data_IF_211346159043
#
_entry.id   IF_211346159043
#
_cell.length_a   1.000
_cell.length_b   1.000
_cell.length_c   1.000
_cell.angle_alpha   90.00
_cell.angle_beta   90.00
_cell.angle_gamma   90.00
#
_symmetry.space_group_name_H-M   'P 1'
#
loop_
_entity.id
_entity.type
_entity.pdbx_description
1 polymer ?
#
# COMPACT_ATOMS: atom_id res chain seq x y z
N UNK A 1 -1.64 -44.28 -52.36
CA UNK A 1 -1.12 -44.51 -53.25
C UNK A 1 0.03 -45.64 -53.49
N UNK A 2 0.93 -44.50 -53.00
CA UNK A 2 2.52 -44.72 -52.87
C UNK A 2 2.70 -45.55 -51.41
N UNK A 3 2.41 -45.57 -51.15
CA UNK A 3 2.81 -46.64 -50.16
C UNK A 3 2.45 -47.84 -50.27
N UNK A 4 1.35 -48.57 -51.08
CA UNK A 4 1.26 -49.75 -51.90
C UNK A 4 1.86 -50.13 -52.93
N UNK A 5 1.90 -49.12 -53.87
CA UNK A 5 3.24 -49.22 -55.00
C UNK A 5 4.28 -49.56 -54.71
N UNK A 6 4.84 -48.90 -53.56
CA UNK A 6 5.59 -49.57 -52.95
C UNK A 6 5.96 -50.68 -52.72
N UNK A 7 5.03 -51.39 -51.63
CA UNK A 7 4.91 -52.66 -51.48
C UNK A 7 4.91 -53.59 -52.14
N UNK A 8 3.67 -53.25 -53.22
CA UNK A 8 3.61 -54.31 -54.65
C UNK A 8 5.08 -54.37 -55.14
N UNK A 9 5.97 -53.43 -55.77
CA UNK A 9 7.25 -53.15 -55.97
C UNK A 9 8.28 -54.03 -55.37
N UNK A 10 8.21 -53.83 -53.73
CA UNK A 10 9.26 -55.19 -52.85
C UNK A 10 8.97 -55.94 -52.77
N UNK A 11 7.24 -56.19 -52.81
CA UNK A 11 7.17 -57.95 -52.80
C UNK A 11 7.15 -58.95 -54.26
N UNK A 12 7.01 -57.80 -55.46
CA UNK A 12 8.13 -58.18 -57.07
C UNK A 12 9.18 -58.64 -57.17
N UNK A 13 9.88 -57.58 -56.06
CA UNK A 13 11.37 -58.07 -55.92
C UNK A 13 12.04 -58.93 -55.22
N UNK A 14 11.72 -59.05 -54.43
CA UNK A 14 11.18 -60.25 -53.18
C UNK A 14 10.92 -61.55 -53.94
N UNK A 15 10.06 -61.81 -54.77
CA UNK A 15 9.65 -62.87 -55.12
C UNK A 15 10.57 -62.96 -56.50
N UNK A 16 10.74 -62.35 -57.29
CA UNK A 16 12.26 -62.28 -58.43
C UNK A 16 13.51 -62.71 -58.20
N UNK A 17 14.25 -62.62 -57.04
CA UNK A 17 14.91 -62.76 -55.80
C UNK A 17 15.23 -64.11 -55.94
N UNK A 18 13.68 -64.44 -55.06
CA UNK A 18 13.63 -65.55 -54.49
C UNK A 18 13.30 -66.68 -55.60
N UNK A 19 13.07 -66.87 -56.77
CA UNK A 19 12.80 -67.26 -57.67
C UNK A 19 14.12 -67.89 -58.55
N UNK A 20 15.38 -66.35 -58.34
CA UNK A 20 16.37 -66.83 -58.71
C UNK A 20 17.46 -67.39 -57.84
N UNK A 21 16.83 -67.69 -57.11
CA UNK A 21 17.71 -68.39 -55.89
C UNK A 21 17.19 -70.05 -55.68
N UNK A 22 15.86 -69.89 -56.64
CA UNK A 22 15.72 -71.34 -56.12
C UNK A 22 16.31 -72.17 -57.63
N UNK A 23 16.56 -71.61 -58.87
CA UNK A 23 16.99 -72.28 -59.69
C UNK A 23 17.99 -72.25 -60.18
N UNK A 24 19.44 -72.10 -59.24
CA UNK A 24 20.35 -72.02 -59.14
C UNK A 24 21.03 -72.17 -57.73
N UNK A 25 21.19 -73.34 -57.91
CA UNK A 25 21.59 -74.65 -56.71
C UNK A 25 23.60 -74.41 -56.76
N UNK A 26 23.81 -73.39 -56.22
CA UNK A 26 25.35 -73.29 -55.70
C UNK A 26 25.84 -73.89 -54.73
N UNK A 27 26.73 -74.51 -54.67
CA UNK A 27 27.52 -75.31 -53.15
C UNK A 27 28.46 -74.28 -52.77
N UNK A 28 28.57 -73.91 -51.08
CA UNK A 28 29.28 -73.21 -50.54
C UNK A 28 30.27 -74.23 -49.71
N UNK A 29 31.41 -74.38 -50.12
CA UNK A 29 32.03 -75.06 -49.39
C UNK A 29 33.33 -74.05 -48.33
N UNK A 30 32.84 -74.25 -46.95
CA UNK A 30 33.74 -73.16 -46.03
C UNK A 30 34.94 -74.25 -45.36
N UNK A 31 36.22 -74.22 -45.35
CA UNK A 31 36.85 -74.89 -44.85
C UNK A 31 37.39 -74.03 -43.81
N UNK A 32 37.71 -74.26 -42.46
CA UNK A 32 38.28 -73.40 -41.51
C UNK A 32 38.98 -74.62 -40.37
N UNK A 33 39.80 -74.69 -40.16
CA UNK A 33 40.94 -75.31 -39.54
C UNK A 33 40.77 -76.65 -39.50
N UNK A 34 40.81 -77.63 -40.90
CA UNK A 34 40.49 -78.47 -40.95
C UNK A 34 39.58 -78.79 -41.17
N UNK A 35 38.11 -78.60 -40.76
CA UNK A 35 37.00 -79.01 -40.72
C UNK A 35 36.22 -78.07 -42.19
N UNK A 36 35.51 -79.10 -42.87
CA UNK A 36 34.63 -78.90 -44.21
C UNK A 36 33.09 -79.00 -43.99
N UNK A 37 32.30 -77.59 -44.05
CA UNK A 37 31.14 -77.75 -44.23
C UNK A 37 30.71 -77.58 -45.57
N UNK A 38 29.91 -78.27 -46.22
CA UNK A 38 29.16 -78.10 -47.21
C UNK A 38 27.77 -77.73 -47.17
N UNK A 39 27.51 -76.54 -47.77
CA UNK A 39 26.15 -76.15 -47.35
C UNK A 39 25.82 -75.69 -48.82
N UNK A 40 24.20 -75.85 -49.08
CA UNK A 40 23.78 -74.94 -50.15
C UNK A 40 23.88 -73.06 -50.34
N UNK A 41 24.31 -72.74 -50.93
CA UNK A 41 24.31 -71.27 -51.14
C UNK A 41 22.68 -69.96 -50.91
N UNK A 42 22.06 -71.08 -51.03
CA UNK A 42 20.48 -70.54 -50.24
C UNK A 42 20.18 -71.01 -48.82
N UNK A 43 20.69 -71.64 -48.35
CA UNK A 43 20.74 -71.74 -47.05
C UNK A 43 21.79 -70.57 -45.94
N UNK A 44 23.33 -70.63 -46.64
CA UNK A 44 23.96 -69.78 -46.44
C UNK A 44 23.23 -68.34 -46.09
N UNK A 45 22.89 -67.77 -46.86
CA UNK A 45 22.21 -66.57 -47.56
C UNK A 45 21.37 -66.40 -46.50
N UNK A 46 20.15 -67.47 -45.96
CA UNK A 46 19.19 -67.49 -45.20
C UNK A 46 19.67 -67.38 -44.12
N UNK A 47 20.73 -67.80 -43.55
CA UNK A 47 21.99 -67.45 -42.45
C UNK A 47 22.09 -66.48 -41.88
N UNK A 48 22.51 -66.14 -43.14
CA UNK A 48 23.70 -64.50 -43.52
C UNK A 48 22.29 -63.47 -42.97
N UNK A 49 21.06 -63.31 -43.56
CA UNK A 49 20.21 -63.02 -43.61
C UNK A 49 19.47 -62.85 -42.05
N UNK A 50 19.11 -63.57 -41.92
CA UNK A 50 18.41 -63.89 -40.50
C UNK A 50 19.78 -63.28 -38.99
N UNK A 51 20.82 -63.32 -39.64
CA UNK A 51 22.03 -62.76 -38.84
C UNK A 51 22.01 -60.89 -38.74
N UNK A 52 22.15 -60.61 -39.91
CA UNK A 52 21.71 -59.24 -39.99
C UNK A 52 20.44 -59.18 -39.33
N UNK A 53 19.59 -59.41 -39.52
CA UNK A 53 18.18 -58.90 -39.03
C UNK A 53 18.12 -58.94 -37.56
N UNK A 54 18.73 -59.75 -36.95
CA UNK A 54 18.77 -60.04 -35.50
C UNK A 54 19.96 -58.83 -35.31
N UNK A 55 21.29 -58.77 -35.79
CA UNK A 55 21.67 -57.55 -35.34
C UNK A 55 20.68 -56.03 -35.58
N UNK A 56 20.40 -56.24 -36.40
CA UNK A 56 20.04 -54.99 -36.60
C UNK A 56 18.52 -55.21 -35.29
N UNK A 57 18.21 -55.88 -35.03
CA UNK A 57 17.26 -55.41 -33.83
C UNK A 57 17.63 -55.06 -32.58
N UNK A 58 18.69 -56.25 -32.43
CA UNK A 58 19.53 -56.16 -31.03
C UNK A 58 19.71 -54.57 -31.13
N UNK A 59 20.53 -54.07 -32.16
CA UNK A 59 21.08 -52.53 -32.12
C UNK A 59 20.06 -52.04 -32.05
N UNK A 60 18.75 -51.69 -32.83
CA UNK A 60 17.99 -51.03 -32.46
C UNK A 60 17.16 -51.15 -30.86
N UNK A 61 17.20 -52.26 -30.28
CA UNK A 61 16.68 -51.90 -29.20
C UNK A 61 17.59 -51.79 -27.83
N UNK A 62 19.14 -52.12 -27.96
CA UNK A 62 20.03 -51.13 -27.24
C UNK A 62 20.15 -49.89 -27.35
N UNK A 63 19.93 -49.15 -28.36
CA UNK A 63 20.01 -47.81 -28.81
C UNK A 63 18.85 -46.86 -27.77
N UNK A 64 17.52 -48.14 -28.43
CA UNK A 64 16.48 -47.41 -27.58
C UNK A 64 16.46 -47.54 -25.77
N UNK A 65 17.11 -48.35 -25.51
CA UNK A 65 17.51 -48.92 -24.14
C UNK A 65 18.49 -47.71 -23.41
N UNK A 66 19.50 -47.45 -24.01
CA UNK A 66 20.38 -46.28 -23.72
C UNK A 66 19.72 -45.05 -23.94
N UNK A 67 18.33 -44.77 -24.44
CA UNK A 67 17.94 -43.48 -24.31
C UNK A 67 16.82 -43.20 -23.42
N UNK A 68 15.69 -44.26 -23.30
CA UNK A 68 15.17 -44.28 -22.40
C UNK A 68 15.11 -43.33 -21.32
N UNK A 69 16.21 -44.01 -20.32
CA UNK A 69 16.94 -43.28 -18.84
C UNK A 69 16.37 -41.64 -18.99
N UNK A 70 17.02 -41.06 -20.55
CA UNK A 70 17.07 -39.65 -20.80
C UNK A 70 15.64 -38.78 -20.91
N UNK A 71 15.30 -39.62 -22.12
CA UNK A 71 13.24 -39.47 -21.87
C UNK A 71 12.86 -39.18 -20.67
N UNK A 72 12.39 -40.29 -20.06
CA UNK A 72 12.15 -40.44 -18.61
C UNK A 72 12.51 -39.38 -17.42
N UNK A 73 13.83 -38.86 -17.82
CA UNK A 73 14.15 -38.04 -16.72
C UNK A 73 13.66 -36.85 -17.08
N UNK A 74 13.49 -36.54 -17.94
CA UNK A 74 13.09 -35.16 -19.13
C UNK A 74 11.68 -35.26 -18.65
N UNK A 75 10.61 -36.47 -18.88
CA UNK A 75 9.40 -36.15 -18.15
C UNK A 75 9.09 -36.14 -17.05
N UNK A 76 10.04 -36.69 -15.73
CA UNK A 76 9.99 -36.80 -14.56
C UNK A 76 10.50 -35.29 -14.17
N UNK A 77 11.21 -34.98 -14.70
CA UNK A 77 11.56 -33.06 -14.93
C UNK A 77 10.27 -32.31 -15.06
N UNK A 78 9.68 -32.64 -15.97
CA UNK A 78 8.71 -31.68 -16.62
C UNK A 78 7.20 -31.85 -15.64
N UNK A 79 7.36 -33.14 -14.94
CA UNK A 79 5.69 -33.36 -13.92
C UNK A 79 6.82 -32.83 -12.82
N UNK A 80 7.75 -32.49 -12.20
CA UNK A 80 8.03 -32.06 -10.81
C UNK A 80 8.02 -30.40 -11.14
N UNK A 81 8.24 -29.97 -12.27
CA UNK A 81 8.05 -28.64 -12.56
C UNK A 81 6.39 -28.11 -12.27
N UNK A 82 6.28 -28.84 -13.09
CA UNK A 82 3.98 -28.69 -13.15
C UNK A 82 3.93 -28.99 -12.04
N UNK A 83 4.29 -30.02 -11.30
CA UNK A 83 3.57 -29.89 -9.43
C UNK A 83 4.37 -28.82 -8.87
N UNK A 84 5.38 -28.39 -8.96
CA UNK A 84 6.16 -27.48 -8.13
C UNK A 84 5.49 -25.84 -8.73
N UNK A 85 4.69 -25.89 -9.84
CA UNK A 85 3.97 -24.68 -10.44
C UNK A 85 2.72 -24.59 -9.71
N UNK A 86 2.16 -25.94 -9.27
CA UNK A 86 0.35 -26.24 -8.81
C UNK A 86 1.06 -25.74 -7.21
N UNK A 87 2.26 -26.10 -6.68
CA UNK A 87 2.19 -25.79 -5.76
C UNK A 87 2.23 -24.27 -5.28
N UNK A 88 2.93 -23.68 -6.02
CA UNK A 88 2.94 -22.34 -6.00
C UNK A 88 1.88 -21.31 -6.44
N UNK A 89 1.40 -21.67 -6.99
CA UNK A 89 -0.28 -21.22 -7.01
C UNK A 89 -1.43 -21.79 -5.97
N UNK A 90 -1.41 -22.65 -5.33
CA UNK A 90 -1.85 -23.23 -3.61
C UNK A 90 -1.31 -22.49 -2.80
N UNK A 91 0.22 -22.42 -2.61
CA UNK A 91 0.66 -21.61 -1.96
C UNK A 91 0.40 -20.28 -1.48
N UNK A 92 0.09 -19.38 -3.05
CA UNK A 92 -0.29 -17.93 -2.80
C UNK A 92 -1.56 -17.85 -2.77
N UNK A 93 -2.54 -18.86 -3.22
CA UNK A 93 -3.94 -18.79 -2.90
C UNK A 93 -3.93 -18.42 -1.29
N UNK A 94 -3.21 -20.15 -0.24
CA UNK A 94 -3.49 -19.46 1.03
C UNK A 94 -2.61 -18.87 1.60
N UNK A 95 -1.81 -18.16 1.22
CA UNK A 95 -1.32 -16.76 1.69
C UNK A 95 -2.47 -15.93 1.85
N UNK A 96 -3.60 -15.48 0.91
CA UNK A 96 -4.63 -14.73 1.03
C UNK A 96 -6.16 -14.96 2.10
N UNK A 97 -5.67 -16.15 2.55
CA UNK A 97 -6.49 -16.75 3.77
C UNK A 97 -5.94 -17.03 4.73
N UNK A 98 -4.52 -16.33 5.05
CA UNK A 98 -3.98 -17.09 5.81
C UNK A 98 -3.23 -18.01 6.68
N UNK A 99 -3.58 -19.62 5.55
CA UNK A 99 -3.41 -21.16 5.90
C UNK A 99 -2.08 -20.93 5.92
N UNK A 100 -1.52 -20.92 7.43
CA UNK A 100 0.37 -21.04 7.62
C UNK A 100 0.76 -22.01 7.09
N UNK A 101 -0.04 -23.34 7.11
CA UNK A 101 0.15 -25.05 7.07
C UNK A 101 0.32 -25.02 5.30
N UNK A 102 -0.47 -24.48 4.68
CA UNK A 102 -0.27 -24.68 3.07
C UNK A 102 0.20 -23.85 2.87
N UNK A 103 1.04 -22.98 3.09
CA UNK A 103 1.99 -21.91 2.80
C UNK A 103 3.35 -22.61 3.01
N UNK A 104 3.65 -23.03 4.23
CA UNK A 104 5.11 -23.63 4.80
C UNK A 104 5.11 -25.07 3.71
N UNK A 105 4.07 -25.73 3.69
CA UNK A 105 4.35 -27.22 2.54
C UNK A 105 4.55 -26.62 1.02
N UNK A 106 3.37 -25.96 0.49
CA UNK A 106 3.71 -25.59 -1.07
C UNK A 106 5.14 -24.87 -1.34
N UNK A 107 5.30 -24.12 -0.30
CA UNK A 107 6.89 -23.30 -0.51
C UNK A 107 7.92 -24.16 -0.73
N UNK A 108 7.96 -25.67 0.37
CA UNK A 108 8.91 -26.76 0.21
C UNK A 108 9.27 -27.30 -0.90
N UNK A 109 7.44 -27.26 -1.85
CA UNK A 109 7.83 -28.17 -2.87
C UNK A 109 8.44 -27.51 -4.38
N UNK A 110 7.57 -26.08 -4.08
CA UNK A 110 8.00 -25.32 -5.22
C UNK A 110 9.25 -24.74 -5.11
N UNK A 111 10.22 -24.43 -4.06
CA UNK A 111 11.64 -24.22 -3.77
C UNK A 111 12.44 -25.43 -4.61
N UNK A 112 12.24 -26.93 -4.09
CA UNK A 112 12.87 -27.61 -4.76
C UNK A 112 13.06 -27.79 -6.45
N UNK A 113 12.25 -27.50 -7.25
CA UNK A 113 12.02 -27.58 -8.69
C UNK A 113 12.08 -26.08 -9.36
N UNK A 114 11.56 -25.23 -9.01
CA UNK A 114 11.37 -23.71 -9.65
C UNK A 114 12.48 -22.96 -9.17
N UNK A 115 13.18 -22.43 -10.83
CA UNK A 115 13.82 -20.96 -10.32
C UNK A 115 13.54 -20.28 -9.42
N UNK A 116 14.11 -18.83 -8.83
CA UNK A 116 14.56 -17.93 -8.23
C UNK A 116 13.18 -17.07 -9.25
N UNK A 117 11.79 -16.44 -8.54
CA UNK A 117 11.11 -16.10 -9.10
C UNK A 117 10.05 -14.99 -8.52
N UNK A 118 9.86 -13.68 -9.06
CA UNK A 118 9.53 -13.02 -8.23
C UNK A 118 7.95 -13.34 -7.54
N UNK A 119 7.45 -14.28 -8.18
CA UNK A 119 5.93 -15.08 -7.34
C UNK A 119 7.12 -15.96 -6.53
N UNK A 120 7.77 -16.81 -6.63
CA UNK A 120 8.34 -17.59 -5.18
C UNK A 120 9.53 -16.94 -4.52
N UNK A 121 9.84 -15.83 -4.96
CA UNK A 121 10.29 -15.11 -3.84
C UNK A 121 9.26 -13.99 -3.13
N UNK A 122 7.53 -14.09 -3.18
CA UNK A 122 6.40 -13.60 -2.25
C UNK A 122 6.14 -14.87 -1.33
N UNK A 123 6.15 -15.77 -2.24
CA UNK A 123 5.64 -16.81 -1.46
C UNK A 123 6.63 -17.57 -0.02
N UNK A 124 8.30 -17.17 -0.88
CA UNK A 124 9.28 -17.39 0.25
C UNK A 124 8.90 -16.41 1.35
N UNK A 125 8.75 -14.90 1.32
CA UNK A 125 8.71 -13.94 2.08
C UNK A 125 7.72 -14.50 3.12
N UNK A 126 6.48 -14.64 2.90
CA UNK A 126 5.22 -15.20 3.59
C UNK A 126 5.60 -16.50 3.99
N UNK A 127 6.44 -17.76 3.86
CA UNK A 127 7.18 -18.64 4.94
C UNK A 127 7.77 -18.20 6.04
N UNK A 128 8.92 -16.96 5.34
CA UNK A 128 9.97 -16.84 6.40
C UNK A 128 9.10 -15.62 7.39
N UNK A 129 7.91 -14.93 7.37
CA UNK A 129 6.89 -14.27 8.46
C UNK A 129 6.98 -15.20 9.18
N UNK A 130 5.90 -16.05 8.46
CA UNK A 130 5.14 -17.46 9.42
C UNK A 130 6.36 -17.91 10.08
N UNK A 131 7.62 -17.70 9.82
CA UNK A 131 8.79 -18.46 10.72
C UNK A 131 9.20 -16.99 11.58
N UNK A 132 8.96 -16.33 11.60
CA UNK A 132 9.54 -14.86 12.55
C UNK A 132 10.81 -14.83 12.25
N UNK A 133 10.98 -14.85 11.17
CA UNK A 133 12.70 -15.24 10.80
C UNK A 133 12.98 -13.53 10.16
N UNK A 134 13.43 -12.76 11.07
CA UNK A 134 13.38 -11.13 10.34
C UNK A 134 15.15 -11.13 9.26
N UNK A 135 15.85 -11.93 9.51
CA UNK A 135 16.83 -11.89 8.54
C UNK A 135 16.78 -12.53 6.92
N UNK A 136 15.96 -13.37 7.02
CA UNK A 136 15.79 -14.17 5.86
C UNK A 136 14.34 -13.13 5.26
N UNK A 137 13.39 -12.24 6.14
CA UNK A 137 12.42 -11.74 5.35
C UNK A 137 13.41 -10.57 4.81
N UNK A 138 14.37 -10.16 5.28
CA UNK A 138 15.44 -8.77 4.76
C UNK A 138 15.90 -9.37 3.58
N UNK A 139 16.62 -10.51 3.96
CA UNK A 139 17.30 -10.81 2.60
C UNK A 139 16.34 -10.92 1.63
N UNK A 140 15.04 -11.92 1.80
CA UNK A 140 14.19 -12.15 0.71
C UNK A 140 13.47 -10.96 0.27
N UNK A 141 13.31 -9.42 0.82
CA UNK A 141 12.93 -8.18 0.05
C UNK A 141 14.17 -7.53 -0.82
N UNK A 142 15.26 -7.79 -0.05
CA UNK A 142 16.72 -7.44 -1.12
C UNK A 142 16.47 -8.42 -2.11
N UNK A 143 15.90 -9.65 -2.54
CA UNK A 143 16.28 -10.20 -3.87
C UNK A 143 15.25 -9.88 -4.66
N UNK A 144 14.01 -9.76 -4.07
CA UNK A 144 13.09 -8.79 -4.32
C UNK A 144 13.14 -7.65 -5.32
N UNK A 145 14.48 -7.11 -5.03
CA UNK A 145 14.57 -5.35 -5.42
C UNK A 145 14.90 -5.31 -6.79
N UNK A 146 15.14 -6.86 -6.94
CA UNK A 146 16.40 -7.47 -8.34
C UNK A 146 14.95 -7.62 -9.94
N UNK A 147 13.55 -7.62 -9.33
CA UNK A 147 12.60 -7.88 -10.36
C UNK A 147 11.81 -6.45 -9.90
N UNK A 148 11.50 -5.82 -11.34
CA UNK A 148 10.49 -4.73 -11.36
C UNK A 148 9.03 -5.18 -10.37
N UNK A 149 8.48 -6.35 -10.97
CA UNK A 149 7.55 -6.46 -10.04
C UNK A 149 7.27 -6.51 -8.99
N UNK A 150 7.98 -6.74 -8.11
CA UNK A 150 8.39 -7.03 -6.95
C UNK A 150 8.98 -5.76 -6.15
N UNK A 151 9.40 -5.23 -6.67
CA UNK A 151 9.89 -3.96 -5.93
C UNK A 151 9.14 -3.19 -5.38
N UNK A 152 7.97 -2.65 -5.47
CA UNK A 152 6.68 -1.98 -4.58
C UNK A 152 6.63 -2.85 -3.41
N UNK A 153 6.67 -3.71 -3.31
CA UNK A 153 6.39 -4.70 -1.85
C UNK A 153 7.92 -4.80 -1.03
N UNK A 154 8.91 -5.39 -2.00
CA UNK A 154 10.20 -5.04 -1.37
C UNK A 154 10.55 -3.15 -0.80
N UNK A 155 10.66 -2.76 -1.20
CA UNK A 155 10.65 -1.65 -0.62
C UNK A 155 9.77 -1.26 0.60
N UNK A 156 8.45 -1.10 0.66
CA UNK A 156 7.63 -1.18 1.53
C UNK A 156 8.46 -1.79 2.76
N UNK A 157 7.98 -2.86 2.32
CA UNK A 157 8.68 -4.30 3.53
C UNK A 157 10.20 -3.85 4.02
N UNK A 158 11.10 -3.43 3.52
CA UNK A 158 12.44 -2.69 4.00
C UNK A 158 12.16 -1.72 4.86
N UNK A 159 11.44 -0.60 4.34
CA UNK A 159 11.23 0.71 4.87
C UNK A 159 10.31 0.08 6.17
N UNK A 160 9.36 -0.89 6.41
CA UNK A 160 8.91 -1.40 7.27
C UNK A 160 10.18 -1.67 8.87
N UNK A 161 11.14 -2.56 8.08
CA UNK A 161 12.15 -3.30 8.48
C UNK A 161 13.15 -2.17 9.33
N UNK A 162 13.03 -1.00 8.36
CA UNK A 162 13.78 0.01 9.46
C UNK A 162 12.83 0.57 10.29
N UNK A 163 11.82 1.31 9.99
CA UNK A 163 10.77 1.70 11.36
C UNK A 163 10.34 0.99 12.48
N UNK A 164 10.67 -0.25 12.41
CA UNK A 164 10.70 -1.54 13.80
C UNK A 164 12.18 -1.42 14.34
N UNK A 165 13.08 -1.42 13.72
CA UNK A 165 14.50 -1.37 13.96
C UNK A 165 14.89 -0.04 14.26
N UNK A 166 14.56 1.35 13.78
CA UNK A 166 14.64 2.67 13.79
C UNK A 166 15.86 3.13 12.90
N UNK A 167 15.92 2.21 12.11
CA UNK A 167 17.22 2.40 11.53
C UNK A 167 17.22 3.33 10.44
N UNK A 168 17.85 4.34 10.57
CA UNK A 168 17.23 5.70 9.72
C UNK A 168 18.68 5.77 8.58
N UNK A 169 19.54 4.69 8.59
CA UNK A 169 20.34 4.45 7.58
C UNK A 169 19.62 3.57 6.14
N UNK A 170 19.21 2.41 7.03
CA UNK A 170 18.58 1.53 5.79
C UNK A 170 17.51 2.52 5.24
N UNK A 171 16.46 3.21 5.90
CA UNK A 171 15.66 4.47 5.87
C UNK A 171 15.95 4.78 4.40
N UNK A 172 16.80 6.15 5.01
CA UNK A 172 17.66 6.55 3.69
C UNK A 172 17.98 6.26 2.38
N UNK A 173 18.89 5.12 2.09
CA UNK A 173 18.81 4.23 1.39
C UNK A 173 17.44 3.29 0.78
N UNK A 174 16.36 3.24 1.23
CA UNK A 174 15.55 2.56 0.85
C UNK A 174 14.73 3.80 0.12
N UNK A 175 14.88 5.14 0.79
CA UNK A 175 14.30 6.25 0.01
C UNK A 175 14.80 6.47 -1.02
N UNK A 176 16.28 6.31 -1.87
CA UNK A 176 17.22 6.54 -2.49
C UNK A 176 17.15 5.39 -3.99
N UNK A 177 16.95 4.38 -3.17
CA UNK A 177 16.63 2.98 -4.06
C UNK A 177 15.39 3.07 -4.64
N UNK A 178 14.15 3.64 -4.19
CA UNK A 178 12.95 3.69 -4.54
C UNK A 178 13.03 4.57 -5.89
N UNK A 179 13.67 5.70 -5.78
CA UNK A 179 13.30 6.98 -6.88
C UNK A 179 14.55 6.42 -7.68
N UNK A 180 15.82 5.57 -8.10
CA UNK A 180 16.61 5.03 -8.82
C UNK A 180 15.63 4.03 -9.22
N UNK A 181 15.11 3.43 -8.69
CA UNK A 181 13.87 2.43 -9.46
C UNK A 181 12.69 2.87 -9.95
N UNK A 182 12.53 4.18 -9.97
CA UNK A 182 11.25 4.48 -9.99
C UNK A 182 10.18 4.02 -9.78
N UNK A 183 10.06 3.52 -8.21
CA UNK A 183 9.07 2.62 -7.88
C UNK A 183 8.41 4.16 -7.43
N UNK A 184 6.53 4.08 -7.60
CA UNK A 184 5.43 5.18 -7.31
C UNK A 184 5.69 5.62 -5.78
N UNK A 185 5.71 7.25 -5.33
CA UNK A 185 5.35 6.77 -4.00
C UNK A 185 4.38 6.17 -3.04
N UNK A 186 3.17 6.09 -3.97
CA UNK A 186 2.22 5.65 -3.31
C UNK A 186 2.14 4.24 -2.86
N UNK A 187 2.79 3.56 -3.19
CA UNK A 187 3.64 2.05 -2.00
C UNK A 187 3.74 2.35 -0.84
N UNK A 188 4.47 3.41 -0.67
CA UNK A 188 5.24 3.12 0.42
C UNK A 188 5.10 4.37 1.20
N UNK A 189 4.88 5.53 1.10
CA UNK A 189 4.52 6.70 1.60
C UNK A 189 3.82 6.56 3.16
N UNK A 190 3.27 5.59 3.47
CA UNK A 190 2.44 5.48 4.16
C UNK A 190 3.62 4.78 5.76
N UNK A 191 4.33 3.93 5.22
CA UNK A 191 5.48 3.60 6.37
C UNK A 191 6.66 4.37 6.04
N UNK A 192 6.83 5.45 5.08
CA UNK A 192 7.76 6.11 4.90
C UNK A 192 7.53 7.36 5.60
N UNK A 193 6.40 7.55 6.15
CA UNK A 193 5.96 9.03 6.96
C UNK A 193 5.56 8.25 8.48
N UNK A 194 5.55 7.17 8.66
CA UNK A 194 5.60 6.61 9.94
C UNK A 194 6.82 6.61 10.38
N UNK A 195 7.80 6.31 9.55
CA UNK A 195 9.14 6.45 10.62
C UNK A 195 9.56 7.53 10.68
N UNK A 196 9.37 8.73 9.82
CA UNK A 196 9.39 10.28 9.70
C UNK A 196 9.00 10.90 11.06
N UNK A 197 7.67 10.02 11.78
CA UNK A 197 6.78 10.59 12.66
C UNK A 197 7.62 10.09 14.22
N UNK A 198 8.36 8.89 14.29
CA UNK A 198 8.81 8.26 15.60
C UNK A 198 10.22 8.48 15.39
N UNK A 199 10.97 9.38 13.93
CA UNK A 199 12.17 9.74 14.56
C UNK A 199 12.59 11.23 14.05
N UNK A 200 11.54 12.10 14.00
CA UNK A 200 11.62 13.28 13.73
C UNK A 200 12.49 13.69 12.68
N UNK A 201 12.28 12.82 11.81
CA UNK A 201 13.03 13.27 10.43
C UNK A 201 12.02 13.42 9.08
N UNK A 202 11.85 15.25 9.03
CA UNK A 202 11.02 15.41 8.84
C UNK A 202 11.66 16.11 7.00
N UNK A 203 13.16 16.16 7.11
CA UNK A 203 14.26 16.47 5.95
C UNK A 203 13.65 15.42 4.89
N UNK A 204 14.35 14.35 5.15
CA UNK A 204 14.80 13.66 4.48
C UNK A 204 13.62 12.97 3.34
N UNK A 205 12.15 13.01 3.92
CA UNK A 205 11.08 12.69 3.01
C UNK A 205 10.95 13.64 2.44
N UNK A 206 10.42 14.74 3.22
CA UNK A 206 10.23 16.24 2.35
C UNK A 206 10.95 16.36 1.01
N UNK A 207 12.07 16.40 0.94
CA UNK A 207 13.17 16.11 -0.06
C UNK A 207 12.89 14.92 -1.28
N UNK A 208 12.81 13.99 -0.69
CA UNK A 208 12.69 12.73 -1.07
C UNK A 208 11.07 13.10 -1.88
N UNK A 209 9.88 13.89 -1.54
CA UNK A 209 8.55 13.95 -1.95
C UNK A 209 9.17 15.20 -3.10
N UNK A 210 9.53 16.52 -2.36
CA UNK A 210 9.86 17.11 -3.50
C UNK A 210 10.34 16.73 -4.95
N UNK A 211 10.46 16.16 -5.09
CA UNK A 211 12.03 15.51 -6.60
C UNK A 211 10.95 14.58 -7.39
N UNK A 212 10.10 14.37 -6.27
CA UNK A 212 9.08 13.34 -7.39
C UNK A 212 8.19 13.87 -8.12
N UNK A 213 7.77 13.40 -9.51
CA UNK A 213 6.98 13.76 -10.42
C UNK A 213 5.43 13.95 -9.73
N UNK A 214 4.93 13.03 -9.31
CA UNK A 214 3.84 13.08 -8.83
C UNK A 214 3.52 14.20 -7.61
N UNK A 215 4.34 14.88 -7.33
CA UNK A 215 4.27 15.87 -5.78
C UNK A 215 3.29 16.59 -5.69
N UNK A 216 2.56 16.96 -7.17
CA UNK A 216 1.35 18.07 -7.30
C UNK A 216 -0.31 17.17 -7.01
N UNK A 217 0.07 16.10 -7.07
CA UNK A 217 -1.22 14.90 -6.27
C UNK A 217 -1.50 15.59 -5.31
N UNK A 218 -2.84 15.90 -5.06
CA UNK A 218 -3.88 15.61 -3.58
C UNK A 218 -2.96 15.41 -2.70
N UNK A 219 -3.30 13.81 -2.45
CA UNK A 219 -2.63 13.22 -1.07
C UNK A 219 -1.04 13.45 -0.87
N UNK A 220 -0.09 13.72 -1.85
CA UNK A 220 1.67 14.26 -1.36
C UNK A 220 1.75 15.59 -1.47
N UNK A 221 0.46 16.63 -1.52
CA UNK A 221 -0.06 17.71 -0.81
C UNK A 221 0.14 17.53 0.54
N UNK A 222 -0.82 16.87 0.87
CA UNK A 222 -0.98 16.70 2.20
C UNK A 222 -0.38 16.26 2.94
N UNK A 223 0.63 15.37 2.67
CA UNK A 223 2.04 14.89 3.61
C UNK A 223 2.86 15.99 3.23
N UNK A 224 2.88 16.73 2.32
CA UNK A 224 4.06 17.80 2.38
C UNK A 224 3.79 18.91 3.17
N UNK A 225 2.67 19.16 2.87
CA UNK A 225 2.01 20.13 3.94
C UNK A 225 2.24 19.68 5.77
N UNK A 226 1.91 18.65 5.82
CA UNK A 226 2.15 17.84 7.40
C UNK A 226 3.39 18.08 8.07
N UNK A 227 4.80 17.71 6.78
CA UNK A 227 5.85 17.52 6.72
C UNK A 227 6.54 19.36 7.28
N UNK A 228 5.98 20.14 6.41
CA UNK A 228 6.56 21.45 6.32
C UNK A 228 5.55 22.09 7.86
N UNK A 229 4.60 21.56 7.88
CA UNK A 229 4.31 21.85 9.56
C UNK A 229 5.20 21.32 10.86
N UNK A 230 5.49 20.14 10.50
CA UNK A 230 6.52 19.57 11.87
C UNK A 230 7.92 20.22 11.63
N UNK A 231 8.30 20.38 10.42
CA UNK A 231 9.79 21.09 10.53
C UNK A 231 9.68 22.82 10.80
N UNK A 232 8.69 23.20 10.81
CA UNK A 232 8.23 24.89 10.91
C UNK A 232 7.83 25.14 12.66
N UNK A 233 7.48 23.70 13.19
CA UNK A 233 7.20 23.44 14.66
C UNK A 233 8.83 23.05 15.07
N UNK A 234 9.34 22.64 14.60
CA UNK A 234 10.81 22.36 15.41
C UNK A 234 11.76 23.44 15.48
N UNK A 235 11.76 24.46 14.23
CA UNK A 235 12.49 25.94 14.03
C UNK A 235 11.70 26.51 15.38
N UNK A 236 10.84 26.32 15.61
CA UNK A 236 10.14 27.25 16.49
C UNK A 236 10.15 27.33 17.95
N UNK A 237 10.05 25.73 18.32
CA UNK A 237 10.68 24.90 19.40
C UNK A 237 12.01 25.72 19.44
N UNK A 238 12.64 25.54 18.63
CA UNK A 238 14.04 26.14 18.91
C UNK A 238 14.43 27.76 19.14
N UNK A 239 13.49 28.30 18.98
CA UNK A 239 13.52 29.68 19.12
C UNK A 239 13.52 30.97 17.62
N UNK A 240 13.49 29.94 16.98
CA UNK A 240 13.78 30.46 15.47
C UNK A 240 12.90 30.76 14.67
N UNK A 241 12.05 31.77 14.96
CA UNK A 241 10.35 31.96 14.92
C UNK A 241 10.61 32.36 13.36
N UNK A 242 11.66 33.20 12.88
CA UNK A 242 12.10 33.66 11.24
C UNK A 242 11.92 32.27 10.65
N UNK A 243 12.70 31.37 10.84
CA UNK A 243 12.60 30.20 9.76
C UNK A 243 11.12 29.32 9.73
N UNK A 244 10.69 29.63 11.23
CA UNK A 244 9.36 29.01 11.41
C UNK A 244 8.53 29.41 11.06
N UNK A 245 8.23 31.05 10.85
CA UNK A 245 7.51 31.52 9.70
C UNK A 245 7.49 31.45 8.53
N UNK A 246 8.74 31.24 7.89
CA UNK A 246 8.92 31.53 6.50
C UNK A 246 8.69 29.65 5.87
N UNK A 247 9.01 28.80 6.82
CA UNK A 247 7.95 27.55 6.42
C UNK A 247 6.94 27.22 6.47
N UNK A 248 6.16 27.64 7.54
CA UNK A 248 4.69 27.64 7.66
C UNK A 248 4.19 28.28 6.61
N UNK A 249 4.68 29.28 5.84
CA UNK A 249 3.50 30.31 5.08
C UNK A 249 4.06 29.61 3.86
N UNK A 250 4.84 28.48 3.44
CA UNK A 250 4.57 27.95 2.38
C UNK A 250 3.65 26.61 2.41
N UNK A 251 3.13 26.22 3.90
CA UNK A 251 2.41 25.43 3.82
C UNK A 251 0.48 25.81 3.15
N UNK A 252 0.21 26.83 3.18
CA UNK A 252 -1.03 27.53 2.76
C UNK A 252 -0.87 27.95 1.15
N UNK A 253 0.02 27.97 0.80
CA UNK A 253 0.74 28.27 -1.07
C UNK A 253 -0.30 26.91 -1.93
N UNK A 254 -0.42 25.63 -1.16
CA UNK A 254 -0.95 24.82 -1.20
C UNK A 254 -2.76 24.11 -1.40
N UNK A 255 -3.43 25.32 -0.69
CA UNK A 255 -4.51 25.84 -0.02
C UNK A 255 -4.83 24.43 1.12
N UNK A 256 -4.01 23.60 1.31
CA UNK A 256 -4.10 22.84 2.07
C UNK A 256 -4.10 23.64 3.34
N UNK A 257 -5.54 23.58 4.31
CA UNK A 257 -5.20 23.56 5.47
C UNK A 257 -5.39 22.82 6.59
N UNK A 258 -4.30 23.09 7.51
CA UNK A 258 -4.42 21.83 8.72
C UNK A 258 -4.55 23.26 9.63
N UNK A 259 -5.68 22.98 11.02
CA UNK A 259 -6.20 23.07 12.47
C UNK A 259 -4.47 23.84 12.76
N UNK A 260 -3.85 22.54 13.38
CA UNK A 260 -2.51 22.80 13.69
C UNK A 260 -1.74 23.95 13.34
N UNK A 261 -1.42 23.92 11.49
CA UNK A 261 -0.43 24.82 10.97
C UNK A 261 -1.28 26.57 10.98
N UNK A 262 -2.54 26.31 11.36
CA UNK A 262 -3.24 27.64 11.33
C UNK A 262 -2.95 28.27 12.59
N UNK A 263 -2.96 27.28 13.92
CA UNK A 263 -2.64 27.67 15.41
C UNK A 263 -0.97 28.27 15.55
N UNK A 264 -0.02 27.63 14.87
CA UNK A 264 1.42 27.48 14.24
C UNK A 264 1.69 29.06 13.88
N UNK A 265 0.96 29.55 12.90
CA UNK A 265 1.24 30.57 12.26
C UNK A 265 0.23 31.38 12.82
N UNK A 266 -0.72 31.58 13.58
CA UNK A 266 -1.22 32.64 14.33
C UNK A 266 -0.13 32.98 15.69
N UNK A 267 0.31 31.89 16.10
CA UNK A 267 1.38 32.15 17.44
C UNK A 267 2.39 32.94 17.04
N UNK A 268 2.95 32.61 16.06
CA UNK A 268 3.98 33.37 15.14
C UNK A 268 4.08 34.93 14.75
N UNK A 269 2.31 35.17 14.59
CA UNK A 269 2.34 36.72 13.51
C UNK A 269 1.77 37.55 15.60
N UNK A 270 2.08 37.53 16.11
CA UNK A 270 1.49 38.31 17.57
C UNK A 270 1.94 39.43 17.49
N UNK A 271 2.68 40.04 16.55
CA UNK A 271 2.92 41.37 16.35
C UNK A 271 2.79 42.43 15.27
N UNK A 272 2.64 41.56 13.80
CA UNK A 272 2.36 41.45 12.36
C UNK A 272 1.28 42.48 11.99
N UNK A 273 0.69 43.28 11.20
CA UNK A 273 -0.01 43.83 10.86
C UNK A 273 -1.14 42.95 9.87
N UNK A 274 -2.29 42.75 10.83
CA UNK A 274 -3.65 41.81 11.17
C UNK A 274 -3.85 41.43 9.52
N UNK A 275 -3.57 42.05 8.24
CA UNK A 275 -4.76 42.01 6.94
C UNK A 275 -4.03 40.22 6.53
N UNK A 276 -2.88 39.75 6.20
CA UNK A 276 -2.60 38.54 6.13
C UNK A 276 -2.95 37.15 7.17
N UNK A 277 -3.04 37.48 8.28
CA UNK A 277 -3.61 36.74 9.16
C UNK A 277 -5.26 37.11 9.01
N UNK A 278 -5.84 37.81 8.90
CA UNK A 278 -7.21 38.07 8.38
C UNK A 278 -7.64 37.17 7.19
N UNK A 279 -7.29 37.55 6.46
CA UNK A 279 -7.18 36.99 5.06
C UNK A 279 -6.75 35.62 4.66
N UNK A 280 -6.00 34.90 5.85
CA UNK A 280 -5.41 33.42 5.88
C UNK A 280 -6.77 32.65 6.89
N UNK A 281 -7.40 33.39 8.07
CA UNK A 281 -8.59 32.76 8.62
C UNK A 281 -9.89 32.83 8.03
N UNK A 282 -9.89 33.56 6.99
CA UNK A 282 -10.93 33.63 5.70
C UNK A 282 -11.25 32.68 4.82
N UNK A 283 -10.18 32.44 4.30
CA UNK A 283 -9.58 31.35 3.92
C UNK A 283 -10.11 29.84 4.46
N UNK A 284 -9.49 29.81 5.64
CA UNK A 284 -9.33 28.78 6.22
C UNK A 284 -10.55 28.36 6.51
N UNK A 285 -11.41 28.95 7.08
CA UNK A 285 -12.97 28.91 7.26
C UNK A 285 -13.54 28.45 5.88
N UNK A 286 -13.37 28.83 5.01
CA UNK A 286 -14.20 28.19 3.61
C UNK A 286 -13.77 26.90 3.24
N UNK A 287 -12.59 26.74 3.73
CA UNK A 287 -12.19 25.35 2.74
C UNK A 287 -12.41 24.22 3.73
N UNK A 288 -11.90 24.82 5.13
CA UNK A 288 -12.07 23.88 6.44
C UNK A 288 -12.41 24.62 8.26
N UNK A 289 -13.90 24.84 7.87
CA UNK A 289 -14.48 25.22 8.98
C UNK A 289 -13.87 24.47 10.33
N UNK A 290 -13.15 25.01 11.42
CA UNK A 290 -12.80 24.76 12.84
C UNK A 290 -12.78 25.33 14.33
N UNK A 291 -12.87 24.85 14.61
CA UNK A 291 -13.68 25.54 15.97
C UNK A 291 -12.24 26.34 16.69
N UNK A 292 -10.81 26.08 16.11
CA UNK A 292 -9.58 26.54 16.67
C UNK A 292 -9.15 27.94 16.10
N UNK A 293 -10.46 28.72 15.35
CA UNK A 293 -10.52 29.76 14.75
C UNK A 293 -10.84 30.78 15.83
N UNK A 294 -11.50 30.89 16.65
CA UNK A 294 -11.80 31.66 17.66
C UNK A 294 -11.11 31.75 18.63
N UNK A 295 -9.84 30.78 18.87
CA UNK A 295 -8.95 31.02 19.57
C UNK A 295 -7.73 31.90 18.91
N UNK A 296 -7.39 31.47 17.92
CA UNK A 296 -6.82 32.67 16.77
C UNK A 296 -7.06 33.62 17.21
N UNK A 297 -8.30 34.14 16.91
CA UNK A 297 -9.15 35.83 16.92
C UNK A 297 -9.08 36.15 18.13
N UNK A 298 -8.88 35.49 19.31
CA UNK A 298 -8.79 35.88 20.95
C UNK A 298 -7.67 36.05 21.15
N UNK A 299 -6.60 34.99 21.05
CA UNK A 299 -4.96 35.47 20.86
C UNK A 299 -4.40 36.53 20.50
N UNK A 300 -4.50 36.88 19.05
CA UNK A 300 -4.03 38.14 17.94
C UNK A 300 -4.92 38.78 18.34
N UNK A 301 -4.63 40.05 17.65
CA UNK A 301 -5.20 41.20 17.47
C UNK A 301 -5.45 41.99 18.52
N UNK A 302 -4.30 41.81 19.48
CA UNK A 302 -4.32 42.30 20.74
C UNK A 302 -4.80 44.21 21.23
N UNK A 303 -4.80 44.86 20.00
CA UNK A 303 -4.80 46.13 19.69
C UNK A 303 -6.34 46.69 19.64
N UNK A 304 -7.46 44.81 19.67
CA UNK A 304 -8.48 45.52 19.60
C UNK A 304 -9.42 45.03 20.78
N UNK A 305 -10.99 45.73 20.78
CA UNK A 305 -11.48 45.99 22.30
C UNK A 305 -12.28 44.17 21.63
N UNK A 306 -12.61 43.75 22.59
CA UNK A 306 -13.64 42.37 22.73
C UNK A 306 -14.80 43.07 21.80
N UNK A 307 -15.11 43.23 21.75
CA UNK A 307 -16.42 44.14 20.85
C UNK A 307 -16.22 44.04 19.39
N UNK A 308 -14.78 44.78 19.12
CA UNK A 308 -13.69 44.92 18.03
C UNK A 308 -13.67 42.98 17.65
N UNK A 309 -13.22 42.21 18.41
CA UNK A 309 -12.98 41.35 18.24
C UNK A 309 -14.03 40.20 17.46
N UNK A 310 -15.83 40.63 18.29
CA UNK A 310 -16.56 39.70 17.99
C UNK A 310 -17.43 40.23 16.08
N UNK A 311 -17.31 41.77 15.47
CA UNK A 311 -17.39 42.26 14.52
C UNK A 311 -16.43 41.59 13.63
N UNK A 312 -14.95 41.42 14.42
CA UNK A 312 -14.21 40.98 13.40
C UNK A 312 -14.28 39.40 12.91
N UNK A 313 -14.86 38.12 14.29
CA UNK A 313 -15.29 37.00 14.16
C UNK A 313 -16.52 37.02 12.84
N UNK A 314 -17.56 37.77 13.26
CA UNK A 314 -18.78 37.97 12.03
C UNK A 314 -17.80 38.04 10.84
N UNK A 315 -17.16 39.08 10.18
CA UNK A 315 -16.67 39.01 9.21
C UNK A 315 -15.68 37.79 8.61
N UNK A 316 -15.35 36.96 9.63
CA UNK A 316 -14.54 35.96 8.98
C UNK A 316 -15.15 34.60 8.89
N UNK A 317 -16.27 34.55 9.92
CA UNK A 317 -17.15 32.85 9.72
C UNK A 317 -18.36 33.61 8.46
N UNK A 318 -18.22 33.95 7.39
CA UNK A 318 -18.89 34.05 5.88
C UNK A 318 -19.18 32.71 5.64
N UNK A 319 -20.59 32.69 5.12
CA UNK A 319 -20.98 31.24 4.35
C UNK A 319 -20.83 30.40 5.37
N UNK A 320 -21.13 29.21 5.49
CA UNK A 320 -21.47 28.13 6.23
C UNK A 320 -22.99 28.32 7.18
N UNK A 321 -24.18 28.33 6.79
CA UNK A 321 -25.49 28.98 7.39
C UNK A 321 -25.77 27.87 8.04
N UNK A 322 -25.62 26.89 7.47
CA UNK A 322 -26.19 25.53 8.03
C UNK A 322 -25.37 25.01 8.63
N UNK A 323 -24.27 25.33 8.76
CA UNK A 323 -23.44 24.57 9.89
C UNK A 323 -23.37 25.40 11.58
N UNK A 324 -23.64 24.14 12.25
CA UNK A 324 -23.91 24.62 13.83
C UNK A 324 -22.80 25.36 14.21
N UNK A 325 -21.58 24.67 13.91
CA UNK A 325 -20.00 25.34 14.49
C UNK A 325 -20.10 27.23 14.02
N UNK A 326 -20.42 27.16 13.38
CA UNK A 326 -20.54 29.11 13.04
C UNK A 326 -21.37 29.61 14.29
N UNK A 327 -22.45 29.34 14.46
CA UNK A 327 -23.24 29.68 15.47
C UNK A 327 -22.27 29.57 16.87
N UNK A 328 -22.19 28.02 17.53
CA UNK A 328 -21.56 28.00 18.21
C UNK A 328 -20.11 29.05 18.81
N UNK A 329 -19.25 29.12 17.64
CA UNK A 329 -18.46 30.37 17.95
C UNK A 329 -18.88 31.73 18.00
N UNK A 330 -19.94 32.01 17.22
CA UNK A 330 -20.20 33.41 17.62
C UNK A 330 -21.21 33.66 19.21
N UNK A 331 -21.68 32.18 19.58
CA UNK A 331 -22.45 32.57 21.11
C UNK A 331 -21.04 32.92 21.90
N UNK A 332 -20.35 32.07 21.23
CA UNK A 332 -18.59 31.86 22.61
C UNK A 332 -18.34 33.14 23.07
N UNK A 333 -17.63 33.46 21.48
CA UNK A 333 -17.45 35.09 21.63
C UNK A 333 -18.01 36.55 21.58
N UNK A 334 -19.28 35.90 21.75
CA UNK A 334 -20.51 36.98 22.46
C UNK A 334 -20.72 37.16 23.74
N UNK A 335 -20.95 35.58 24.74
CA UNK A 335 -21.03 35.55 25.82
C UNK A 335 -19.91 36.32 26.11
N UNK A 336 -18.27 36.46 26.06
CA UNK A 336 -16.78 36.22 26.59
C UNK A 336 -17.19 37.79 26.25
N UNK A 337 -17.66 38.53 25.53
CA UNK A 337 -17.60 39.89 25.53
C UNK A 337 -18.80 40.82 26.34
N UNK A 338 -20.34 39.52 26.83
CA UNK A 338 -21.46 39.88 27.81
C UNK A 338 -22.30 40.91 26.88
N UNK A 339 -22.27 40.07 25.74
CA UNK A 339 -23.77 40.64 24.92
C UNK A 339 -24.41 39.58 24.58
N UNK A 340 -25.39 39.40 25.88
CA UNK A 340 -25.49 38.06 26.39
C UNK A 340 -27.29 37.60 25.63
N UNK A 341 -27.87 38.83 25.15
CA UNK A 341 -28.90 38.60 24.34
C UNK A 341 -28.79 38.19 22.90
N UNK A 342 -28.02 38.42 22.09
CA UNK A 342 -27.27 37.83 20.88
C UNK A 342 -26.18 36.32 21.05
N UNK A 343 -25.68 36.44 22.04
CA UNK A 343 -24.95 35.58 22.36
C UNK A 343 -25.52 34.16 22.81
N UNK A 344 -27.24 34.52 23.04
CA UNK A 344 -28.18 33.70 23.40
C UNK A 344 -28.95 32.91 22.30
N UNK A 345 -29.07 33.69 21.59
CA UNK A 345 -29.93 33.19 19.87
C UNK A 345 -28.63 32.98 18.97
N UNK A 346 -27.79 33.23 18.81
CA UNK A 346 -26.74 31.93 18.47
C UNK A 346 -26.40 30.86 18.77
N UNK A 347 -26.26 30.78 20.14
CA UNK A 347 -26.39 29.10 20.86
C UNK A 347 -27.75 28.43 20.57
N UNK A 348 -28.95 28.94 20.99
CA UNK A 348 -29.78 28.42 20.67
C UNK A 348 -29.99 27.73 19.03
N UNK A 349 -29.62 28.14 17.99
CA UNK A 349 -29.37 28.28 16.75
C UNK A 349 -28.39 27.22 16.17
N UNK A 350 -27.52 27.00 16.71
CA UNK A 350 -26.30 26.08 16.72
C UNK A 350 -27.07 24.39 17.70
N UNK A 351 -28.07 24.58 18.46
CA UNK A 351 -28.64 23.40 19.01
C UNK A 351 -29.44 22.79 18.31
N UNK A 352 -30.41 24.03 17.66
CA UNK A 352 -31.48 23.70 16.17
C UNK A 352 -31.07 22.91 15.46
N UNK A 353 -29.43 23.44 14.84
CA UNK A 353 -28.93 22.83 13.77
C UNK A 353 -28.38 21.38 14.25
N UNK A 354 -27.47 21.63 15.45
CA UNK A 354 -26.60 20.07 15.93
C UNK A 354 -26.60 20.18 17.41
N UNK A 355 -27.52 19.29 18.49
CA UNK A 355 -27.26 19.41 19.66
C UNK A 355 -25.71 19.16 19.88
N UNK A 356 -25.01 19.97 20.90
CA UNK A 356 -23.87 19.51 21.44
C UNK A 356 -23.64 20.39 22.61
N UNK A 357 -23.19 19.64 23.52
CA UNK A 357 -22.81 19.67 24.74
C UNK A 357 -21.96 20.88 25.40
N UNK A 358 -21.33 21.91 23.90
CA UNK A 358 -20.54 23.04 24.63
C UNK A 358 -21.62 24.08 24.47
N UNK A 359 -22.29 23.81 24.05
CA UNK A 359 -23.57 24.74 23.24
C UNK A 359 -24.88 25.30 24.73
N UNK A 360 -24.95 23.98 25.17
CA UNK A 360 -25.76 24.09 26.63
C UNK A 360 -25.14 24.46 27.75
N UNK A 361 -23.42 24.36 27.73
CA UNK A 361 -22.51 24.87 28.62
C UNK A 361 -22.56 26.13 28.88
N UNK A 362 -22.42 26.70 27.78
CA UNK A 362 -22.05 28.70 27.47
C UNK A 362 -23.82 29.07 27.63
N UNK A 363 -24.81 28.09 27.40
CA UNK A 363 -26.23 28.89 27.29
C UNK A 363 -26.21 28.96 29.93
N UNK A 364 -25.77 27.94 30.39
CA UNK A 364 -25.68 27.62 31.85
C UNK A 364 -24.98 28.90 31.78
N UNK A 365 -23.82 28.73 31.37
CA UNK A 365 -22.55 30.06 32.26
C UNK A 365 -23.49 31.59 32.01
N UNK A 366 -23.70 32.02 30.99
CA UNK A 366 -24.83 33.29 30.95
C UNK A 366 -25.69 33.51 31.33
N UNK A 367 -26.57 32.09 32.18
CA UNK A 367 -27.71 32.22 32.81
C UNK A 367 -27.40 32.16 34.30
N UNK A 368 -26.48 31.87 34.54
CA UNK A 368 -25.61 32.00 36.08
C UNK A 368 -25.45 33.42 35.87
N UNK A 369 -24.61 34.13 34.63
CA UNK A 369 -24.08 35.37 35.26
C UNK A 369 -25.34 36.77 34.83
N UNK A 370 -26.95 36.44 34.70
CA UNK A 370 -27.85 36.94 34.17
C UNK A 370 -28.81 37.15 34.98
N UNK A 371 -29.83 35.89 35.13
CA UNK A 371 -30.52 35.52 35.95
C UNK A 371 -30.76 34.78 37.14
N UNK A 372 -29.66 34.35 37.12
CA UNK A 372 -29.70 33.16 38.32
C UNK A 372 -30.95 32.07 38.51
N UNK A 373 -31.44 31.71 37.21
CA UNK A 373 -32.75 30.95 37.36
C UNK A 373 -32.18 29.56 37.24
N UNK A 374 -32.32 28.95 38.56
CA UNK A 374 -31.83 27.16 39.33
C UNK A 374 -32.62 26.71 38.01
N UNK A 375 -33.64 26.95 37.48
CA UNK A 375 -34.69 25.62 36.50
C UNK A 375 -34.08 25.69 35.43
N UNK A 376 -34.18 26.41 34.84
CA UNK A 376 -33.34 27.06 33.63
C UNK A 376 -31.70 25.86 33.46
N UNK A 377 -30.85 26.59 34.54
CA UNK A 377 -29.68 25.97 35.08
C UNK A 377 -29.61 24.67 34.87
N UNK A 378 -30.26 23.70 35.67
CA UNK A 378 -30.58 22.26 35.45
C UNK A 378 -31.40 21.59 34.51
N UNK A 379 -32.05 22.28 33.63
CA UNK A 379 -32.12 21.81 32.39
C UNK A 379 -31.57 21.86 31.16
N UNK A 380 -30.55 22.62 31.37
CA UNK A 380 -29.39 22.56 30.06
C UNK A 380 -28.53 22.06 30.64
N UNK A 381 -28.32 22.09 32.12
CA UNK A 381 -27.28 20.88 32.26
C UNK A 381 -27.56 19.39 32.37
N UNK A 382 -28.59 19.08 32.76
CA UNK A 382 -29.26 17.35 32.27
C UNK A 382 -29.21 17.29 30.74
N UNK A 383 -29.85 18.23 29.82
CA UNK A 383 -29.72 17.95 28.42
C UNK A 383 -28.22 17.86 28.47
N UNK A 384 -27.12 18.64 28.37
CA UNK A 384 -25.23 18.73 28.21
C UNK A 384 -24.82 17.53 28.69
N UNK A 385 -25.36 16.52 29.73
CA UNK A 385 -24.92 15.39 29.64
C UNK A 385 -25.08 14.15 29.02
N UNK A 386 -26.82 14.90 28.18
CA UNK A 386 -26.70 13.45 27.04
C UNK A 386 -25.97 13.57 25.42
N UNK A 387 -25.01 14.91 25.39
CA UNK A 387 -24.32 14.81 24.56
C UNK A 387 -23.21 14.85 24.99
N UNK A 388 -22.43 13.80 23.54
CA UNK A 388 -20.78 13.65 23.76
C UNK A 388 -20.01 14.67 22.39
N UNK A 389 -18.45 15.04 23.43
CA UNK A 389 -17.79 15.83 22.93
C UNK A 389 -16.99 15.23 21.57
N UNK A 390 -17.27 13.88 21.29
CA UNK A 390 -16.68 12.56 20.03
C UNK A 390 -17.44 13.75 18.82
N UNK A 391 -16.93 13.91 18.34
CA UNK A 391 -17.00 15.11 16.85
C UNK A 391 -16.32 14.42 15.52
N UNK A 392 -15.03 14.16 16.09
CA UNK A 392 -14.28 13.33 14.72
C UNK A 392 -14.38 12.26 14.67
N UNK A 393 -14.46 11.68 13.38
CA UNK A 393 -14.55 10.36 13.12
C UNK A 393 -13.93 10.17 11.84
N UNK A 394 -13.02 8.84 11.62
CA UNK A 394 -12.00 9.02 10.95
C UNK A 394 -12.66 7.95 9.48
N UNK A 395 -12.50 8.24 8.64
CA UNK A 395 -13.32 7.79 6.96
C UNK A 395 -12.90 6.31 6.81
N UNK A 396 -11.46 6.17 7.78
CA UNK A 396 -11.13 4.84 6.99
C UNK A 396 -11.16 3.71 7.76
N UNK A 397 -11.70 3.92 9.44
CA UNK A 397 -12.05 3.01 10.26
C UNK A 397 -13.01 3.08 11.41
N UNK A 398 -13.49 4.52 10.88
CA UNK A 398 -14.83 4.83 11.57
C UNK A 398 -14.70 5.32 13.16
N UNK A 399 -13.48 4.95 14.03
CA UNK A 399 -12.94 5.66 14.85
C UNK A 399 -13.14 7.10 15.21
N UNK A 400 -13.92 7.07 16.36
CA UNK A 400 -14.24 8.88 16.92
C UNK A 400 -13.21 9.08 17.98
N UNK A 401 -13.18 10.58 17.99
CA UNK A 401 -12.06 11.14 19.15
C UNK A 401 -12.57 12.53 18.92
N UNK A 402 -12.36 12.92 20.34
CA UNK A 402 -12.46 14.52 20.83
C UNK A 402 -11.89 15.50 20.12
N UNK A 403 -10.69 15.87 19.75
CA UNK A 403 -9.79 16.58 18.85
C UNK A 403 -9.67 16.23 18.04
N UNK A 404 -9.30 17.01 16.65
CA UNK A 404 -8.72 16.92 15.33
C UNK A 404 -7.20 16.42 15.39
N UNK A 405 -6.98 15.50 14.98
CA UNK A 405 -5.40 14.85 14.25
C UNK A 405 -4.87 14.23 13.56
N UNK A 406 -3.46 14.50 12.73
CA UNK A 406 -3.56 14.33 11.51
C UNK A 406 -3.21 12.81 10.93
N UNK A 407 -3.15 12.29 11.91
CA UNK A 407 -3.61 10.85 11.51
C UNK A 407 -4.17 9.99 12.80
N UNK A 408 -4.80 9.30 11.77
CA UNK A 408 -5.35 7.85 13.22
C UNK A 408 -4.87 6.90 13.86
N UNK A 409 -4.76 7.52 15.36
CA UNK A 409 -4.06 6.15 16.22
C UNK A 409 -4.45 5.08 16.13
N UNK A 410 -5.91 4.59 15.56
CA UNK A 410 -6.25 3.30 15.42
C UNK A 410 -5.83 2.42 14.10
N UNK A 411 -5.78 3.14 12.87
CA UNK A 411 -5.27 3.00 11.27
C UNK A 411 -4.25 3.42 11.16
N UNK A 412 -3.50 4.39 11.61
CA UNK A 412 -2.27 4.93 10.98
C UNK A 412 -2.72 5.88 9.59
N UNK A 413 -3.55 5.74 9.11
CA UNK A 413 -4.40 6.44 8.10
C UNK A 413 -4.16 8.51 8.11
N UNK A 414 -3.81 8.70 7.55
CA UNK A 414 -3.45 10.05 7.27
C UNK A 414 -4.11 11.12 6.68
N UNK A 415 -4.73 11.98 7.71
CA UNK A 415 -6.28 13.33 6.87
C UNK A 415 -7.45 12.50 6.80
N UNK A 416 -7.46 11.79 7.91
CA UNK A 416 -9.05 10.94 7.58
C UNK A 416 -9.78 11.31 8.57
N UNK A 417 -9.79 12.35 9.31
CA UNK A 417 -10.89 12.75 9.86
C UNK A 417 -11.56 13.72 9.39
N UNK A 418 -13.26 13.51 9.68
CA UNK A 418 -13.78 14.60 9.32
C UNK A 418 -15.19 14.60 10.49
N UNK A 419 -15.58 15.99 10.60
CA UNK A 419 -16.63 16.32 11.92
C UNK A 419 -17.81 15.82 11.27
N UNK A 420 -18.56 15.58 12.45
CA UNK A 420 -19.67 14.13 12.30
C UNK A 420 -21.04 15.38 11.79
N UNK A 421 -21.06 16.59 12.31
CA UNK A 421 -22.27 18.00 12.30
C UNK A 421 -21.93 18.32 10.63
N UNK A 422 -20.71 18.04 10.15
CA UNK A 422 -20.81 18.79 8.72
C UNK A 422 -21.79 17.49 7.64
N UNK A 423 -22.92 18.30 7.06
CA UNK A 423 -23.91 17.72 6.21
C UNK A 423 -23.26 17.34 5.59
N UNK A 424 -22.54 18.18 5.05
CA UNK A 424 -21.59 17.54 3.87
C UNK A 424 -20.05 17.15 3.84
N UNK A 425 -19.72 16.11 3.76
CA UNK A 425 -18.79 15.00 3.68
C UNK A 425 -17.97 15.88 2.71
N UNK A 426 -17.15 16.33 2.89
CA UNK A 426 -15.86 17.35 1.67
C UNK A 426 -15.73 16.50 0.97
N UNK A 427 -16.58 16.50 -0.45
CA UNK A 427 -16.20 15.73 -1.85
C UNK A 427 -14.86 15.61 -1.94
N UNK A 428 -13.58 15.79 -0.65
CA UNK A 428 -12.02 15.37 -1.02
C UNK A 428 -12.18 14.11 -0.04
N UNK A 429 -12.87 13.58 0.54
CA UNK A 429 -12.38 12.37 1.24
C UNK A 429 -12.61 11.37 0.95
N UNK A 430 -13.75 11.12 -0.34
CA UNK A 430 -13.23 9.77 -0.99
C UNK A 430 -12.54 9.56 -2.52
N UNK A 431 -11.54 10.12 -2.39
CA UNK A 431 -10.39 9.86 -3.37
C UNK A 431 -8.86 9.05 -2.48
N UNK A 432 -9.43 9.43 -1.12
CA UNK A 432 -8.67 8.40 -0.11
C UNK A 432 -8.90 6.69 0.34
N UNK A 433 -10.38 6.40 -0.37
CA UNK A 433 -10.88 5.62 -0.04
C UNK A 433 -10.21 4.12 -1.25
N UNK A 434 -9.47 4.71 -1.95
CA UNK A 434 -9.07 3.59 -3.18
C UNK A 434 -8.09 2.86 -3.01
N UNK A 435 -6.93 2.95 -2.18
CA UNK A 435 -5.49 2.59 -1.45
C UNK A 435 -5.77 1.63 -0.46
N UNK A 436 -6.72 1.53 -0.23
CA UNK A 436 -6.70 0.42 1.04
C UNK A 436 -6.70 -0.95 0.20
N UNK A 437 -6.30 -1.24 -0.72
CA UNK A 437 -5.44 -1.96 -1.20
C UNK A 437 -4.66 -3.24 0.21
N UNK A 438 -5.31 -3.44 0.76
CA UNK A 438 -5.15 -4.41 1.78
C UNK A 438 -5.35 -6.32 0.68
N UNK A 439 -4.95 -6.03 -0.02
CA UNK A 439 -4.27 -7.60 -0.06
C UNK A 439 -3.57 -7.24 1.38
N UNK A 440 -4.20 -7.34 2.45
CA UNK A 440 -3.21 -7.44 3.83
C UNK A 440 -2.24 -9.24 3.20
N UNK A 441 -1.12 -8.76 2.45
CA UNK A 441 0.21 -9.67 2.93
C UNK A 441 0.47 -9.06 4.04
N UNK A 442 0.46 -9.72 5.32
CA UNK A 442 0.44 -8.67 6.24
C UNK A 442 1.95 -8.46 6.43
#
# INVERSE_FOLDING_TARGET
MIKILFLICLMASVSTIAMWFSENSGSIQIMWLGWEVDTSLSIFLLIVFILIFTVLILSIFFYKLFLLPFKIKKSFKKYNVKKANYALEEGLLASIYNENSKIIKNYKISKKYLKQTPLLLLLRLQYNLIKSNEAECFNTYKKMLNFQASRPIALNGLISIANKNNDQELYSNMLYTARSFKVPLDYYINNAFSFCLKNNNWQVLSNHISTDRKKNQKKFKYVNTILKYFKAKEYYEKGNSEKAMSIIQQTFAEKVFLPPSVELYSRLHKDATNRNLKKLLRHYWRYFPHHNILDCVLDNFKNLSLLKKVKLLIELLDGHDTLYLKYLLLGEIKAKAKIWGDSKKDLLKSIEIFPNKKAYLLLVNIEEQTTCNKDKIKSWLSLSQNYNDLLWKCSSCFSVQKDWSMYCDNCNSLYTFYHIGFDNLPKNTSDFLANNNSLKIA
#
